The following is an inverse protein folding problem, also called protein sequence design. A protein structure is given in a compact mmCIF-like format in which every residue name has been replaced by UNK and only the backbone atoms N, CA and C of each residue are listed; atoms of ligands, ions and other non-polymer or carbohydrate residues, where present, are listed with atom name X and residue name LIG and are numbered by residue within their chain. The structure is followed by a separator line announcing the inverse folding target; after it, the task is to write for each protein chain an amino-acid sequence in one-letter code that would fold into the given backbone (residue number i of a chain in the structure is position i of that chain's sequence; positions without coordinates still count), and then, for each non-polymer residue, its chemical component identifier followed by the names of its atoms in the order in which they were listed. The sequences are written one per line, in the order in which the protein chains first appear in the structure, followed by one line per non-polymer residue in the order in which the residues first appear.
data_IF_803162526852
#
_entry.id   IF_803162526852
#
_cell.length_a   1.000
_cell.length_b   1.000
_cell.length_c   1.000
_cell.angle_alpha   90.00
_cell.angle_beta   90.00
_cell.angle_gamma   90.00
#
_symmetry.space_group_name_H-M   'P 1'
#
loop_
_entity.id
_entity.type
_entity.pdbx_description
1 polymer ?
#
# COMPACT_ATOMS: atom_id res chain seq x y z
N UNK A 1 -6.88 13.88 11.16
CA UNK A 1 -6.62 14.02 10.27
C UNK A 1 -6.68 12.57 9.65
N UNK A 2 -8.03 12.46 8.82
CA UNK A 2 -8.25 11.12 8.77
C UNK A 2 -9.39 11.12 7.36
N UNK A 3 -9.67 12.27 5.89
CA UNK A 3 -10.52 12.49 5.13
C UNK A 3 -9.30 12.09 4.05
N UNK A 4 -7.71 11.50 3.75
CA UNK A 4 -7.66 11.45 2.83
C UNK A 4 -7.63 10.01 2.12
N UNK A 5 -8.57 9.32 2.50
CA UNK A 5 -8.92 7.63 2.16
C UNK A 5 -10.67 7.99 1.44
N UNK A 6 -11.26 9.27 1.01
CA UNK A 6 -12.65 9.52 0.80
C UNK A 6 -13.02 8.16 -0.20
N UNK A 7 -12.28 7.56 -0.73
CA UNK A 7 -12.72 6.64 -2.08
C UNK A 7 -11.70 5.49 -1.56
N UNK A 8 -11.99 4.48 -2.44
CA UNK A 8 -11.16 3.46 -2.40
C UNK A 8 -9.91 3.32 -3.40
N UNK A 9 -10.28 3.91 -4.51
CA UNK A 9 -9.09 4.58 -5.52
C UNK A 9 -8.29 5.18 -4.85
N UNK A 10 -8.43 6.02 -4.00
CA UNK A 10 -7.24 7.13 -3.61
C UNK A 10 -6.65 6.21 -2.32
N UNK A 11 -6.95 5.44 -1.79
CA UNK A 11 -6.58 4.44 -0.56
C UNK A 11 -5.41 3.70 -1.83
N UNK A 12 -5.64 3.03 -2.69
CA UNK A 12 -5.41 2.38 -3.58
C UNK A 12 -3.80 2.80 -4.00
N UNK A 13 -4.08 4.47 -4.57
CA UNK A 13 -3.10 5.21 -4.91
C UNK A 13 -1.89 5.35 -3.86
N UNK A 14 -2.43 5.70 -2.55
CA UNK A 14 -1.47 6.25 -1.44
C UNK A 14 -0.93 4.75 -1.12
N UNK A 15 -1.45 3.77 -1.11
CA UNK A 15 -0.89 2.52 -0.95
C UNK A 15 0.34 2.10 -1.95
N UNK A 16 0.11 2.46 -3.04
CA UNK A 16 0.97 2.01 -4.29
C UNK A 16 1.93 3.15 -4.21
N UNK A 17 2.13 4.52 -3.52
CA UNK A 17 3.18 5.61 -3.43
C UNK A 17 3.62 4.81 -2.42
N UNK A 18 3.40 4.76 -1.26
CA UNK A 18 4.55 4.01 -0.15
C UNK A 18 5.03 2.90 -0.58
N UNK A 19 4.50 1.73 -1.35
CA UNK A 19 5.07 0.96 -1.92
C UNK A 19 6.38 1.39 -2.91
N UNK A 20 6.10 2.32 -3.68
CA UNK A 20 7.32 2.67 -4.46
C UNK A 20 8.44 3.55 -4.12
N UNK A 21 8.23 3.76 -2.35
CA UNK A 21 9.23 4.71 -1.63
C UNK A 21 9.95 3.83 -0.84
N UNK A 22 9.55 2.50 -0.41
CA UNK A 22 9.88 1.64 0.69
C UNK A 22 10.69 0.65 -0.35
N UNK A 23 11.91 -0.27 0.53
CA UNK A 23 12.40 -0.78 0.23
C UNK A 23 12.00 -1.96 1.12
N UNK A 24 11.56 -3.10 0.36
CA UNK A 24 10.47 -4.17 0.34
C UNK A 24 11.81 -5.44 1.10
N UNK A 25 12.65 -4.88 1.13
CA UNK A 25 14.07 -6.02 1.65
C UNK A 25 14.22 -5.74 3.30
N UNK A 26 13.76 -4.26 3.52
CA UNK A 26 13.49 -4.29 5.29
C UNK A 26 12.47 -4.77 5.63
N UNK A 27 12.46 -5.40 7.15
CA UNK A 27 11.53 -5.75 7.77
C UNK A 27 10.60 -4.88 8.11
N UNK A 28 11.18 -3.86 8.93
CA UNK A 28 10.44 -2.50 9.24
C UNK A 28 9.76 -1.86 8.48
N UNK A 29 9.90 -1.71 7.54
CA UNK A 29 8.90 -1.12 6.30
C UNK A 29 8.05 -2.25 5.90
N UNK A 30 8.66 -3.45 5.51
CA UNK A 30 7.03 -4.28 5.23
C UNK A 30 6.25 -4.30 6.45
N UNK A 31 6.73 -4.36 7.47
CA UNK A 31 5.55 -3.97 9.25
C UNK A 31 5.21 -2.75 8.75
N UNK A 32 5.76 -1.40 8.65
CA UNK A 32 4.57 -0.34 7.96
C UNK A 32 4.26 -0.21 7.08
N UNK A 33 3.93 -1.13 5.68
CA UNK A 33 2.71 -1.75 4.53
C UNK A 33 1.85 -2.16 5.37
N UNK A 34 2.08 -2.95 6.10
CA UNK A 34 1.25 -4.03 6.53
C UNK A 34 0.41 -3.20 7.30
N UNK A 35 0.59 -2.30 8.18
CA UNK A 35 -0.13 -1.09 8.69
C UNK A 35 -0.74 -0.20 8.30
N UNK A 36 -0.47 0.33 7.33
CA UNK A 36 -1.09 1.26 6.46
C UNK A 36 -1.75 0.10 5.31
N UNK A 37 -2.04 -0.78 4.68
CA UNK A 37 -3.10 -1.15 4.28
C UNK A 37 -4.32 -1.49 4.94
N UNK A 38 -3.94 -1.53 6.22
CA UNK A 38 -4.97 -1.62 7.80
C UNK A 38 -5.73 -0.60 7.77
N UNK A 39 -5.20 0.63 7.98
CA UNK A 39 -5.80 1.75 7.97
C UNK A 39 -6.41 2.26 6.84
N UNK A 40 -6.19 1.89 5.39
CA UNK A 40 -6.61 2.27 4.33
C UNK A 40 -7.83 1.30 4.07
N UNK A 41 -7.70 0.00 4.49
CA UNK A 41 -8.90 -0.94 4.77
C UNK A 41 -8.88 -1.30 3.35
N UNK A 42 -7.82 -1.85 3.41
CA UNK A 42 -7.23 -2.64 1.28
C UNK A 42 -7.86 -4.22 2.32
N UNK A 43 -8.55 -4.70 1.14
CA UNK A 43 -8.64 -6.61 0.94
C UNK A 43 -7.27 -6.76 0.62
N UNK A 44 -7.23 -8.25 1.15
CA UNK A 44 -5.80 -8.62 1.20
C UNK A 44 -5.82 -9.06 0.09
N UNK A 45 -6.65 -9.21 -0.92
CA UNK A 45 -6.57 -9.67 -2.41
C UNK A 45 -5.92 -8.44 -2.97
N UNK A 46 -6.78 -7.18 -2.75
CA UNK A 46 -6.32 -5.90 -3.51
C UNK A 46 -5.32 -5.60 -3.24
N UNK A 47 -4.27 -5.74 -2.09
CA UNK A 47 -3.09 -5.28 -1.48
C UNK A 47 -1.73 -6.31 -2.33
N UNK A 48 -2.36 -7.60 -2.40
CA UNK A 48 -1.21 -8.13 -3.28
C UNK A 48 -1.09 -7.94 -4.52
N UNK A 49 -2.40 -7.63 -5.38
CA UNK A 49 -2.47 -7.29 -6.60
C UNK A 49 -1.60 -5.71 -7.06
N UNK A 50 -1.90 -4.79 -5.56
CA UNK A 50 -1.46 -3.64 -5.86
C UNK A 50 0.05 -3.58 -5.66
N UNK A 51 0.70 -4.68 -4.71
CA UNK A 51 2.23 -4.51 -4.82
C UNK A 51 2.94 -5.52 -6.09
N UNK A 52 2.34 -6.23 -6.81
CA UNK A 52 2.57 -7.19 -7.56
C UNK A 52 2.52 -6.04 -9.22
N UNK A 53 1.58 -5.33 -9.46
CA UNK A 53 2.00 -4.32 -10.15
C UNK A 53 3.31 -3.36 -10.22
N UNK A 54 3.40 -2.77 -9.23
CA UNK A 54 4.76 -2.00 -8.55
C UNK A 54 5.55 -2.72 -9.08
N UNK A 55 5.72 -4.14 -8.54
CA UNK A 55 6.98 -4.70 -8.81
C UNK A 55 6.89 -5.26 -10.42
N UNK A 56 5.97 -5.56 -10.99
CA UNK A 56 6.05 -5.83 -12.91
C UNK A 56 6.52 -4.42 -13.29
N UNK A 57 6.32 -3.01 -12.81
CA UNK A 57 6.87 -1.89 -13.42
C UNK A 57 7.93 -0.83 -13.04
N UNK A 58 8.63 -2.03 -12.14
CA UNK A 58 10.05 -1.47 -11.67
C UNK A 58 11.03 -1.87 -12.39
#
# INVERSE_FOLDING_TARGET
MARAASTPEMAAEMYIASVMLVDEENFMEKAYLDELARQLKLEPGLKAELEKQVRLNQ
#
